data_IF_747046994349
#
_entry.id   IF_747046994349
#
_cell.length_a   1.000
_cell.length_b   1.000
_cell.length_c   1.000
_cell.angle_alpha   90.00
_cell.angle_beta   90.00
_cell.angle_gamma   90.00
#
_symmetry.space_group_name_H-M   'P 1'
#
loop_
_entity.id
_entity.type
_entity.pdbx_description
1 polymer ?
#
# COMPACT_ATOMS: atom_id res chain seq x y z
N UNK A 1 2.40 22.93 8.93
CA UNK A 1 0.96 22.95 7.68
C UNK A 1 0.00 21.57 7.94
N UNK A 2 0.22 20.83 9.26
CA UNK A 2 -0.39 20.20 9.56
C UNK A 2 -1.59 20.92 10.77
N UNK A 3 -1.77 21.82 10.45
CA UNK A 3 -2.24 23.06 11.36
C UNK A 3 -3.50 23.13 10.59
N UNK A 4 -3.87 22.52 9.58
CA UNK A 4 -4.26 23.00 8.66
C UNK A 4 -5.42 22.17 8.28
N UNK A 5 -4.90 20.56 8.27
CA UNK A 5 -5.46 19.29 8.25
C UNK A 5 -5.97 18.58 9.41
N UNK A 6 -6.95 17.70 9.72
CA UNK A 6 -7.03 16.57 10.83
C UNK A 6 -7.08 15.80 9.88
N UNK A 7 -6.79 14.79 10.56
CA UNK A 7 -6.72 13.01 9.86
C UNK A 7 -6.81 12.38 11.14
N UNK A 8 -7.36 10.86 11.24
CA UNK A 8 -7.38 10.14 12.32
C UNK A 8 -5.95 9.17 12.42
N UNK A 9 -5.21 9.77 11.78
CA UNK A 9 -3.92 9.15 12.11
C UNK A 9 -2.51 9.91 12.55
N UNK A 10 -2.04 9.18 13.59
CA UNK A 10 -0.70 10.01 14.33
C UNK A 10 0.27 10.83 12.68
N UNK A 11 -0.19 11.88 11.74
CA UNK A 11 0.85 12.32 10.81
C UNK A 11 1.84 13.06 11.40
N UNK A 12 2.07 13.22 12.49
CA UNK A 12 3.60 13.62 12.96
C UNK A 12 4.03 12.75 13.83
N UNK A 13 4.52 11.38 13.95
CA UNK A 13 5.10 10.41 13.69
C UNK A 13 5.23 9.72 12.55
N UNK A 14 4.22 9.81 11.81
CA UNK A 14 4.31 9.07 10.55
C UNK A 14 5.53 9.97 9.73
N UNK A 15 5.59 11.92 9.90
CA UNK A 15 6.49 12.56 8.97
C UNK A 15 8.00 12.27 9.50
N UNK A 16 7.86 12.22 11.05
CA UNK A 16 9.57 12.23 11.75
C UNK A 16 10.02 10.74 11.47
N UNK A 17 9.14 9.46 11.40
CA UNK A 17 9.72 8.08 10.63
C UNK A 17 10.17 8.54 9.33
N UNK A 18 9.11 8.92 8.07
CA UNK A 18 9.55 9.27 6.60
C UNK A 18 11.13 9.94 6.86
N UNK A 19 11.39 11.41 7.69
CA UNK A 19 12.40 11.82 7.36
C UNK A 19 13.55 11.31 8.15
N UNK A 20 13.65 10.22 8.87
CA UNK A 20 13.96 9.03 9.45
C UNK A 20 14.94 8.53 9.33
N UNK A 21 13.72 8.10 8.37
CA UNK A 21 14.21 6.59 6.95
C UNK A 21 14.28 6.91 5.90
N UNK A 22 14.09 8.19 5.24
CA UNK A 22 13.77 8.60 3.99
C UNK A 22 12.84 7.47 2.91
N UNK A 23 11.85 6.71 3.92
CA UNK A 23 11.08 5.94 2.98
C UNK A 23 9.79 6.62 3.05
N UNK A 24 8.83 6.04 2.53
CA UNK A 24 7.53 6.61 1.95
C UNK A 24 6.56 5.36 2.77
N UNK A 25 5.43 6.22 3.50
CA UNK A 25 4.31 5.70 4.04
C UNK A 25 3.60 5.84 3.53
N UNK A 26 2.09 4.78 3.39
CA UNK A 26 0.95 4.63 3.09
C UNK A 26 0.17 4.09 4.32
N UNK A 27 -0.98 5.16 4.36
CA UNK A 27 -1.89 5.18 5.39
C UNK A 27 -2.94 4.79 4.80
N UNK A 28 -3.68 3.73 4.93
CA UNK A 28 -4.80 2.94 4.59
C UNK A 28 -5.99 3.74 5.35
N UNK A 29 -7.22 3.86 4.55
CA UNK A 29 -8.50 4.60 5.37
C UNK A 29 -8.08 5.07 6.78
N UNK A 30 -8.05 6.18 5.82
CA UNK A 30 -7.90 7.16 7.07
C UNK A 30 -9.09 8.33 6.69
N UNK A 31 -9.52 8.91 7.62
CA UNK A 31 -10.71 10.35 8.07
C UNK A 31 -9.93 11.21 7.53
N UNK A 32 -9.44 12.37 6.62
CA UNK A 32 -9.18 13.34 6.58
C UNK A 32 -9.81 14.39 5.87
N UNK A 33 -9.52 15.65 6.54
CA UNK A 33 -9.73 16.95 5.47
C UNK A 33 -9.12 18.61 6.39
N UNK A 34 -9.49 19.01 6.16
CA UNK A 34 -9.25 20.71 6.36
C UNK A 34 -9.71 20.67 7.69
N UNK A 35 -9.06 21.54 8.85
CA UNK A 35 -9.88 21.98 9.84
C UNK A 35 -10.90 22.72 9.78
N UNK A 36 -11.90 22.07 10.76
CA UNK A 36 -13.64 23.04 10.48
C UNK A 36 -14.32 22.31 9.20
N UNK A 37 -14.27 21.54 8.19
CA UNK A 37 -14.40 20.94 7.34
C UNK A 37 -14.94 19.75 7.55
N UNK A 38 -15.57 18.40 6.91
CA UNK A 38 -16.28 17.12 6.42
C UNK A 38 -14.67 16.64 6.27
N UNK A 39 -14.65 15.61 7.11
CA UNK A 39 -13.20 14.62 6.62
C UNK A 39 -14.09 13.92 5.66
N UNK A 40 -13.34 13.02 4.71
CA UNK A 40 -13.39 12.09 3.66
C UNK A 40 -12.77 11.15 4.16
N UNK A 41 -13.01 9.69 3.94
CA UNK A 41 -12.33 8.50 3.61
C UNK A 41 -11.31 8.46 2.54
N UNK A 42 -9.90 8.80 3.12
CA UNK A 42 -9.03 8.61 2.45
C UNK A 42 -7.65 7.22 2.52
N UNK A 43 -6.84 7.20 1.12
CA UNK A 43 -5.43 7.37 1.36
C UNK A 43 -4.37 8.10 1.71
N UNK A 44 -3.60 8.20 2.71
CA UNK A 44 -2.47 9.36 2.65
C UNK A 44 -1.06 8.56 2.83
N UNK A 45 -0.62 8.93 1.31
CA UNK A 45 0.84 8.62 0.76
C UNK A 45 1.91 10.09 1.31
N UNK A 46 3.00 9.63 1.82
CA UNK A 46 3.91 10.52 2.61
C UNK A 46 4.80 9.97 2.31
N UNK A 47 5.54 11.29 1.41
CA UNK A 47 7.52 10.45 0.96
C UNK A 47 8.34 11.33 1.12
N UNK A 48 9.31 11.27 1.15
CA UNK A 48 10.69 12.48 1.10
C UNK A 48 10.58 12.72 0.02
N UNK A 49 10.81 14.26 -0.74
CA UNK A 49 10.76 14.80 -1.89
C UNK A 49 12.35 14.94 -2.63
N UNK A 50 13.22 14.31 -1.58
CA UNK A 50 14.59 14.25 -1.67
C UNK A 50 15.18 13.83 -0.68
N UNK A 51 16.60 12.72 -0.82
CA UNK A 51 17.16 12.13 0.37
C UNK A 51 18.14 13.52 1.33
N UNK A 52 18.31 14.50 0.55
CA UNK A 52 18.95 15.48 1.63
C UNK A 52 18.25 16.84 1.94
N UNK A 53 17.03 16.59 2.02
CA UNK A 53 15.98 18.02 2.39
C UNK A 53 15.09 17.14 3.18
N UNK A 54 14.74 18.24 3.86
CA UNK A 54 13.30 17.67 5.12
C UNK A 54 11.76 17.62 4.73
N UNK A 55 11.88 18.06 3.05
CA UNK A 55 10.36 18.11 2.24
C UNK A 55 9.57 17.09 2.40
N UNK A 56 8.79 16.77 3.01
CA UNK A 56 7.73 15.86 2.37
C UNK A 56 6.63 15.87 1.50
N UNK A 57 5.99 15.12 0.76
CA UNK A 57 5.18 15.46 -0.06
C UNK A 57 4.09 14.35 0.49
N UNK A 58 2.89 15.25 0.75
CA UNK A 58 1.79 14.32 1.29
C UNK A 58 0.40 14.73 -0.09
N UNK A 59 0.47 12.97 -0.61
CA UNK A 59 -1.06 13.05 -1.36
C UNK A 59 -1.84 12.04 -0.69
N UNK A 60 -3.38 12.55 -0.59
CA UNK A 60 -4.91 12.75 -0.74
C UNK A 60 -5.39 11.57 -1.44
N UNK A 61 -5.76 10.63 -1.29
CA UNK A 61 -6.35 9.29 -2.16
C UNK A 61 -7.70 9.67 -1.95
N UNK A 62 -8.74 9.97 -2.12
CA UNK A 62 -9.66 10.24 -1.80
C UNK A 62 -10.44 8.44 -2.42
N UNK A 63 -11.34 7.67 -1.42
CA UNK A 63 -11.97 6.48 -1.25
C UNK A 63 -13.46 6.72 -1.95
N UNK A 64 -13.86 6.73 -2.85
CA UNK A 64 -15.24 6.30 -2.93
C UNK A 64 -15.96 5.59 -2.10
N UNK A 65 -16.94 5.57 -1.66
CA UNK A 65 -17.78 4.57 -0.99
C UNK A 65 -18.49 3.00 -1.64
N UNK A 66 -18.57 3.53 -3.34
CA UNK A 66 -18.77 2.27 -4.30
C UNK A 66 -17.25 1.40 -4.27
N UNK A 67 -15.69 1.74 -4.12
CA UNK A 67 -14.75 0.99 -4.40
C UNK A 67 -14.60 -0.31 -3.20
N UNK A 68 -15.41 -0.15 -2.18
CA UNK A 68 -15.52 -1.30 -1.83
C UNK A 68 -15.53 -2.74 -2.61
N UNK A 69 -16.23 -3.00 -3.67
CA UNK A 69 -15.92 -3.99 -4.53
C UNK A 69 -14.47 -4.15 -4.92
N UNK A 70 -13.65 -4.70 -3.84
CA UNK A 70 -12.84 -5.80 -4.23
C UNK A 70 -12.81 -6.63 -5.69
N UNK A 71 -11.41 -7.05 -6.40
CA UNK A 71 -11.73 -7.61 -7.45
C UNK A 71 -13.06 -8.78 -7.79
N UNK A 72 -13.63 -8.54 -8.54
CA UNK A 72 -15.02 -9.63 -8.39
C UNK A 72 -14.69 -10.84 -9.32
N UNK A 73 -14.98 -12.24 -8.11
CA UNK A 73 -14.27 -13.24 -7.62
C UNK A 73 -13.63 -13.81 -8.59
N UNK A 74 -13.53 -13.55 -10.10
CA UNK A 74 -12.87 -13.86 -11.33
C UNK A 74 -11.44 -13.67 -10.65
N UNK A 75 -11.27 -12.77 -10.33
CA UNK A 75 -9.73 -12.26 -10.34
C UNK A 75 -8.99 -12.35 -9.19
N UNK A 76 -9.40 -13.04 -8.11
CA UNK A 76 -8.84 -13.79 -7.09
C UNK A 76 -9.07 -15.43 -7.50
N UNK A 77 -9.93 -16.06 -8.27
CA UNK A 77 -9.54 -17.08 -8.70
C UNK A 77 -8.45 -16.96 -9.84
N UNK A 78 -8.70 -16.36 -10.18
CA UNK A 78 -6.96 -16.22 -11.26
C UNK A 78 -5.58 -16.29 -10.51
N UNK A 79 -5.76 -15.48 -9.24
CA UNK A 79 -4.79 -16.04 -8.90
C UNK A 79 -4.50 -16.89 -8.18
N UNK A 80 -5.49 -17.40 -7.61
CA UNK A 80 -5.53 -19.00 -6.92
C UNK A 80 -4.74 -20.29 -8.54
N UNK A 81 -5.48 -19.88 -9.50
CA UNK A 81 -5.15 -20.71 -10.40
C UNK A 81 -3.28 -20.51 -10.99
N UNK A 82 -2.97 -19.29 -10.81
CA UNK A 82 -1.26 -19.05 -11.19
C UNK A 82 -0.65 -19.48 -10.21
N UNK A 83 -1.15 -19.55 -8.76
CA UNK A 83 -0.26 -20.28 -7.83
C UNK A 83 -0.38 -21.40 -7.91
N UNK A 84 -2.08 -22.68 -8.11
CA UNK A 84 -1.66 -24.02 -8.57
C UNK A 84 -0.56 -24.55 -9.85
N UNK A 85 -0.88 -23.77 -10.82
CA UNK A 85 0.16 -23.39 -12.00
C UNK A 85 1.58 -24.18 -11.56
N UNK A 86 1.76 -22.70 -10.65
CA UNK A 86 3.59 -22.56 -10.58
C UNK A 86 3.45 -23.71 -9.49
N UNK A 87 2.92 -23.87 -8.75
CA UNK A 87 3.18 -25.22 -7.92
C UNK A 87 2.87 -26.77 -8.85
N UNK A 88 2.34 -26.68 -9.86
CA UNK A 88 2.33 -27.94 -10.77
C UNK A 88 3.83 -28.10 -11.73
N UNK A 89 4.10 -26.71 -12.33
CA UNK A 89 5.71 -26.82 -12.93
C UNK A 89 6.51 -27.07 -12.32
N UNK A 90 6.42 -26.85 -10.75
CA UNK A 90 7.66 -27.63 -9.68
C UNK A 90 7.93 -28.99 -9.59
N UNK A 91 6.53 -29.23 -9.63
CA UNK A 91 6.99 -30.85 -9.50
C UNK A 91 7.45 -31.87 -10.51
N UNK A 92 7.31 -31.53 -12.04
CA UNK A 92 8.15 -32.30 -13.07
C UNK A 92 9.52 -31.83 -12.96
N UNK A 93 9.95 -30.42 -12.39
CA UNK A 93 10.87 -29.99 -12.49
C UNK A 93 11.96 -30.51 -11.78
N UNK A 94 11.38 -31.05 -10.56
CA UNK A 94 12.16 -31.84 -9.10
C UNK A 94 12.30 -33.24 -9.84
N UNK A 95 11.35 -33.37 -9.90
CA UNK A 95 11.55 -34.98 -10.87
C UNK A 95 12.50 -35.13 -11.99
N UNK A 96 12.82 -34.16 -12.61
CA UNK A 96 14.14 -34.40 -13.99
C UNK A 96 15.01 -34.12 -13.16
N UNK A 97 14.91 -32.80 -11.96
CA UNK A 97 16.37 -33.14 -11.17
C UNK A 97 16.88 -34.03 -10.62
N UNK A 98 16.23 -34.56 -9.86
CA UNK A 98 16.26 -36.02 -9.18
C UNK A 98 16.87 -37.33 -9.98
N UNK A 99 16.32 -37.16 -11.29
CA UNK A 99 16.90 -38.31 -12.03
C UNK A 99 18.09 -37.96 -12.46
N UNK A 100 18.50 -36.38 -13.00
CA UNK A 100 19.84 -36.16 -13.62
C UNK A 100 21.11 -36.41 -12.40
N UNK A 101 20.50 -36.71 -10.92
CA UNK A 101 21.61 -36.69 -9.82
C UNK A 101 22.15 -38.94 -9.79
N UNK A 102 21.55 -39.72 -10.47
CA UNK A 102 21.81 -40.73 -10.21
C UNK A 102 22.57 -41.74 -11.30
#
# INVERSE_FOLDING_TARGET
CIDKITATAPLQEMFDRVRNTNSAVLINDVMAGPVNQIQRRCNIHIAPVSTRDTQILLLFNLRDEREQSGPSGSAKSAIGMAEMLAHEIKNPLAGITGAAQL
#
